data_IF_433330312309
#
_entry.id   IF_433330312309
#
_cell.length_a   1.000
_cell.length_b   1.000
_cell.length_c   1.000
_cell.angle_alpha   90.00
_cell.angle_beta   90.00
_cell.angle_gamma   90.00
#
_symmetry.space_group_name_H-M   'P 1'
#
loop_
_entity.id
_entity.type
_entity.pdbx_description
1 polymer ?
#
# COMPACT_ATOMS: atom_id res chain seq x y z
N UNK A 1 0.00 2.06 -16.63
CA UNK A 1 -0.98 0.57 -17.35
C UNK A 1 -1.70 0.66 -15.73
N UNK A 2 -0.84 0.28 -14.32
CA UNK A 2 -1.98 -0.51 -13.42
C UNK A 2 -2.83 1.04 -12.46
N UNK A 3 -1.61 2.05 -12.34
CA UNK A 3 -2.82 3.05 -11.71
C UNK A 3 -3.77 3.64 -12.64
N UNK A 4 -4.12 3.75 -13.67
CA UNK A 4 -5.18 3.98 -14.56
C UNK A 4 -6.29 2.74 -14.38
N UNK A 5 -6.20 1.52 -14.82
CA UNK A 5 -6.98 0.43 -14.26
C UNK A 5 -7.02 0.21 -12.42
N UNK A 6 -6.72 0.80 -12.14
CA UNK A 6 -7.11 0.86 -10.53
C UNK A 6 -8.07 2.27 -10.59
N UNK A 7 -8.01 3.09 -11.09
CA UNK A 7 -8.63 4.57 -11.32
C UNK A 7 -10.21 4.14 -12.23
N UNK A 8 -10.18 3.54 -13.20
CA UNK A 8 -11.31 2.93 -13.77
C UNK A 8 -12.02 1.74 -12.78
N UNK A 9 -11.32 1.14 -12.15
CA UNK A 9 -11.93 0.19 -11.20
C UNK A 9 -12.52 0.97 -10.30
N UNK A 10 -12.19 2.08 -9.27
CA UNK A 10 -12.64 3.03 -8.36
C UNK A 10 -14.00 3.72 -8.95
N UNK A 11 -13.86 3.62 -10.37
CA UNK A 11 -15.23 4.32 -10.76
C UNK A 11 -16.07 3.21 -11.03
N UNK A 12 -16.18 1.79 -11.10
CA UNK A 12 -17.01 1.09 -11.60
C UNK A 12 -18.44 1.08 -10.00
N UNK A 13 -17.91 1.17 -9.16
CA UNK A 13 -18.59 0.81 -7.70
C UNK A 13 -18.58 2.01 -6.88
N UNK A 14 -19.61 3.19 -6.88
CA UNK A 14 -19.53 4.44 -5.80
C UNK A 14 -19.75 3.59 -4.57
N UNK A 15 -18.97 4.06 -3.47
CA UNK A 15 -18.57 4.30 -2.26
C UNK A 15 -20.09 3.78 -1.29
N UNK A 16 -20.65 4.37 -1.84
CA UNK A 16 -22.34 3.47 -0.68
C UNK A 16 -22.64 2.42 -1.30
N UNK A 17 -22.74 1.75 -2.46
CA UNK A 17 -23.01 0.54 -3.23
C UNK A 17 -21.64 -0.53 -2.65
N UNK A 18 -20.69 -0.42 -2.20
CA UNK A 18 -19.65 -1.15 -1.37
C UNK A 18 -20.13 -1.71 -0.43
N UNK A 19 -19.59 -3.30 -0.12
CA UNK A 19 -20.05 -4.29 0.42
C UNK A 19 -19.61 -3.44 1.76
N UNK A 20 -20.10 -3.57 2.92
CA UNK A 20 -19.00 -2.96 3.94
C UNK A 20 -18.81 -3.96 5.00
N UNK A 21 -17.95 -4.59 4.12
CA UNK A 21 -17.06 -5.66 4.94
C UNK A 21 -15.37 -5.61 4.60
N UNK A 22 -14.82 -5.45 5.72
CA UNK A 22 -13.01 -5.75 5.64
C UNK A 22 -12.72 -6.79 4.92
N UNK A 23 -12.05 -7.05 3.83
CA UNK A 23 -11.97 -7.56 2.79
C UNK A 23 -10.23 -7.90 2.50
N UNK A 24 -9.58 -9.47 2.91
CA UNK A 24 -7.97 -9.42 2.34
C UNK A 24 -8.14 -10.75 1.60
N UNK A 25 -6.87 -11.00 0.76
CA UNK A 25 -6.96 -12.13 0.09
C UNK A 25 -5.16 -11.78 -0.16
N UNK A 26 -4.97 -12.77 0.18
CA UNK A 26 -3.33 -12.97 -0.08
C UNK A 26 -2.23 -14.53 0.77
N UNK A 27 -1.37 -14.25 0.02
CA UNK A 27 -0.62 -15.19 0.72
C UNK A 27 -0.21 -15.08 2.17
N UNK A 28 -0.35 -16.20 3.17
CA UNK A 28 0.09 -15.59 4.47
C UNK A 28 1.16 -16.51 5.14
N UNK A 29 2.02 -16.96 3.52
CA UNK A 29 2.90 -17.94 3.98
C UNK A 29 4.58 -16.74 4.04
N UNK A 30 4.67 -15.67 3.26
CA UNK A 30 5.34 -14.77 3.22
C UNK A 30 5.84 -13.84 4.27
N UNK A 31 4.93 -13.54 5.43
CA UNK A 31 5.27 -12.91 6.73
C UNK A 31 4.38 -13.46 7.54
N UNK A 32 4.95 -13.40 9.04
CA UNK A 32 3.92 -13.91 9.64
C UNK A 32 2.72 -13.48 10.39
N UNK A 33 2.44 -11.61 10.36
CA UNK A 33 1.68 -10.78 10.74
C UNK A 33 0.25 -11.21 9.44
N UNK A 34 0.63 -11.30 8.49
CA UNK A 34 -0.07 -12.21 7.75
C UNK A 34 -0.71 -13.40 8.01
N UNK A 35 -0.16 -14.28 8.55
CA UNK A 35 -0.70 -15.70 9.59
C UNK A 35 -1.48 -15.10 10.26
N UNK A 36 -1.01 -13.88 11.23
CA UNK A 36 -1.30 -13.91 12.39
C UNK A 36 -3.33 -13.24 11.91
N UNK A 37 -3.21 -12.31 11.32
CA UNK A 37 -4.80 -11.68 10.42
C UNK A 37 -5.05 -13.05 10.25
N UNK A 38 -5.13 -14.26 9.45
CA UNK A 38 -6.04 -15.42 9.31
C UNK A 38 -6.56 -15.82 10.94
N UNK A 39 -5.90 -15.61 11.62
CA UNK A 39 -6.73 -16.06 13.26
C UNK A 39 -7.96 -15.38 13.59
N UNK A 40 -7.80 -14.33 12.86
CA UNK A 40 -9.24 -13.15 12.87
C UNK A 40 -10.34 -13.79 12.22
N UNK A 41 -10.12 -14.79 11.58
CA UNK A 41 -11.39 -15.38 10.42
C UNK A 41 -12.09 -16.29 11.16
N UNK A 42 -13.17 -15.86 12.06
CA UNK A 42 -14.12 -16.67 12.96
C UNK A 42 -14.92 -16.88 12.81
N UNK A 43 -15.51 -18.71 13.57
CA UNK A 43 -16.57 -19.43 12.55
C UNK A 43 -17.55 -18.63 13.00
N UNK A 44 -18.68 -19.06 11.69
CA UNK A 44 -20.19 -18.67 11.37
C UNK A 44 -20.81 -17.61 12.45
N UNK A 45 -20.68 -17.98 13.32
CA UNK A 45 -21.33 -17.65 14.77
C UNK A 45 -20.97 -16.22 15.44
N UNK A 46 -19.67 -16.05 15.40
CA UNK A 46 -18.77 -14.74 15.84
C UNK A 46 -18.04 -14.20 14.67
N UNK A 47 -18.54 -13.55 13.49
CA UNK A 47 -18.44 -12.85 11.93
C UNK A 47 -18.34 -11.46 12.58
N UNK A 48 -17.06 -11.11 11.89
CA UNK A 48 -16.72 -9.92 12.72
C UNK A 48 -16.47 -8.80 11.19
N UNK A 49 -17.57 -9.17 10.20
CA UNK A 49 -18.00 -8.93 9.32
C UNK A 49 -16.24 -8.28 7.89
N UNK A 50 -15.30 -9.39 8.59
CA UNK A 50 -13.90 -9.76 7.90
C UNK A 50 -14.12 -10.62 7.09
N UNK A 51 -13.77 -10.13 5.43
CA UNK A 51 -13.30 -11.72 4.45
C UNK A 51 -11.89 -12.15 4.32
N UNK A 52 -11.49 -13.28 4.72
CA UNK A 52 -9.96 -13.39 4.84
C UNK A 52 -9.51 -14.42 3.75
N UNK A 53 -8.98 -14.31 2.97
CA UNK A 53 -8.86 -15.37 2.04
C UNK A 53 -7.44 -15.86 1.78
N UNK A 54 -6.90 -17.37 1.97
CA UNK A 54 -5.81 -17.55 1.32
C UNK A 54 -5.60 -17.53 -0.24
N UNK A 55 -4.77 -16.92 -0.94
CA UNK A 55 -4.28 -16.91 -2.30
C UNK A 55 -3.15 -17.93 -2.29
N UNK A 56 -3.55 -19.14 -3.43
CA UNK A 56 -2.39 -20.05 -3.67
C UNK A 56 -2.01 -19.88 -4.90
N UNK A 57 -0.91 -19.49 -4.67
CA UNK A 57 -0.08 -18.74 -6.28
C UNK A 57 0.08 -20.16 -7.09
N UNK A 58 0.81 -21.16 -7.32
CA UNK A 58 0.39 -22.23 -8.01
C UNK A 58 -0.93 -22.36 -8.63
N UNK A 59 -1.83 -21.99 -8.29
CA UNK A 59 -2.91 -22.57 -9.33
C UNK A 59 -3.37 -21.11 -9.87
N UNK A 60 -3.07 -19.99 -9.18
CA UNK A 60 -3.28 -18.49 -9.82
C UNK A 60 -2.23 -18.84 -11.09
N UNK A 61 -1.27 -19.20 -11.03
CA UNK A 61 -0.21 -19.03 -11.89
C UNK A 61 -0.63 -20.05 -13.21
N UNK A 62 -1.78 -21.49 -12.81
CA UNK A 62 -2.16 -22.09 -14.19
C UNK A 62 -3.52 -21.31 -14.59
N UNK A 63 -3.94 -20.62 -14.01
CA UNK A 63 -5.27 -19.67 -14.14
C UNK A 63 -5.39 -18.31 -14.93
N UNK A 64 -3.92 -18.30 -14.95
CA UNK A 64 -3.49 -16.82 -15.62
C UNK A 64 -4.27 -15.48 -14.88
N UNK A 65 -3.96 -15.99 -13.52
CA UNK A 65 -4.12 -14.25 -12.38
C UNK A 65 -5.06 -13.81 -12.63
N UNK A 66 -6.51 -14.67 -13.51
CA UNK A 66 -7.88 -13.97 -13.38
C UNK A 66 -8.31 -14.01 -12.31
N UNK A 67 -8.48 -14.16 -11.17
CA UNK A 67 -8.30 -13.73 -9.63
C UNK A 67 -7.68 -12.89 -9.06
N UNK A 68 -6.60 -12.81 -8.70
CA UNK A 68 -5.36 -12.06 -8.82
C UNK A 68 -5.54 -10.06 -9.03
N UNK A 69 -5.88 -9.73 -9.90
CA UNK A 69 -5.95 -8.38 -10.14
C UNK A 69 -6.08 -7.67 -9.16
N UNK A 70 -4.61 -6.40 -9.48
CA UNK A 70 -4.14 -5.58 -8.60
C UNK A 70 -5.24 -4.61 -8.16
N UNK A 71 -6.52 -4.75 -9.32
CA UNK A 71 -6.89 -3.43 -9.50
C UNK A 71 -8.14 -3.97 -8.23
N UNK A 72 -8.03 -4.79 -7.99
CA UNK A 72 -9.51 -5.77 -6.96
C UNK A 72 -8.22 -6.10 -5.64
N UNK A 73 -7.32 -5.89 -5.42
CA UNK A 73 -6.59 -5.71 -4.66
C UNK A 73 -5.69 -5.19 -3.97
N UNK A 74 -5.90 -3.77 -3.46
CA UNK A 74 -4.90 -2.87 -2.95
C UNK A 74 -4.33 -3.22 -1.33
N UNK A 75 -3.61 -4.39 -1.23
CA UNK A 75 -2.79 -4.50 0.17
C UNK A 75 -1.83 -5.16 -0.01
N UNK A 76 -0.23 -4.31 0.15
CA UNK A 76 0.84 -4.99 0.65
C UNK A 76 1.29 -3.22 2.06
N UNK A 77 2.08 -3.65 3.12
CA UNK A 77 2.80 -2.52 3.95
C UNK A 77 3.83 -2.88 4.15
N UNK A 78 4.56 -2.66 2.93
CA UNK A 78 5.90 -2.39 2.83
C UNK A 78 6.58 -0.68 3.13
N UNK A 79 7.10 -0.02 3.96
CA UNK A 79 7.36 0.92 4.27
C UNK A 79 8.37 1.75 2.77
N UNK A 80 7.53 1.95 1.99
CA UNK A 80 8.36 2.44 0.78
C UNK A 80 8.97 3.95 0.67
N UNK A 81 9.48 4.39 -0.09
CA UNK A 81 9.54 5.66 -0.28
C UNK A 81 8.18 6.69 -0.05
N UNK A 82 6.96 6.44 -0.68
CA UNK A 82 5.79 7.04 -0.95
C UNK A 82 5.05 6.78 0.35
N UNK A 83 5.22 5.85 1.03
CA UNK A 83 4.53 5.02 2.37
C UNK A 83 4.87 6.38 3.19
N UNK A 84 6.17 6.91 3.67
CA UNK A 84 6.26 7.90 4.61
C UNK A 84 5.88 9.29 4.38
N UNK A 85 5.43 9.46 3.24
CA UNK A 85 4.37 10.74 3.54
C UNK A 85 2.85 10.07 3.76
N UNK A 86 2.38 9.30 4.17
CA UNK A 86 0.98 8.82 4.50
C UNK A 86 0.72 9.13 5.72
N UNK A 87 -0.45 10.05 6.29
CA UNK A 87 -1.05 9.96 7.47
C UNK A 87 -2.36 9.30 7.69
N UNK A 88 -2.31 8.25 8.90
CA UNK A 88 -3.62 7.90 9.30
C UNK A 88 -4.89 8.55 9.49
N UNK A 89 -5.93 8.13 9.78
CA UNK A 89 -6.80 8.85 9.38
C UNK A 89 -7.11 10.12 8.60
N UNK A 90 -6.17 10.35 7.68
CA UNK A 90 -6.44 10.84 6.38
C UNK A 90 -6.07 10.20 5.29
N UNK A 91 -5.25 9.34 4.68
CA UNK A 91 -5.14 8.33 3.72
C UNK A 91 -5.15 6.89 3.97
N UNK A 92 -5.26 6.51 5.16
CA UNK A 92 -5.43 5.18 5.46
C UNK A 92 -6.32 5.02 7.60
N UNK A 93 -7.11 3.43 7.15
CA UNK A 93 -6.59 3.66 8.67
C UNK A 93 -5.84 2.59 9.53
N UNK A 94 -5.62 2.83 10.49
CA UNK A 94 -4.53 2.16 11.22
C UNK A 94 -4.75 1.18 12.23
N UNK A 95 -4.31 -0.03 11.69
CA UNK A 95 -4.42 -1.42 12.53
C UNK A 95 -3.46 -1.58 13.69
N UNK A 96 -4.00 -2.06 14.99
CA UNK A 96 -3.12 -2.33 15.97
C UNK A 96 -2.40 -3.63 15.42
N UNK A 97 -0.93 -3.90 15.48
CA UNK A 97 -0.89 -5.34 15.15
C UNK A 97 -0.69 -6.17 16.48
N UNK A 98 -0.50 -5.48 17.51
CA UNK A 98 -0.44 -6.35 19.23
C UNK A 98 -2.01 -6.72 19.17
N UNK A 99 -2.95 -6.72 19.06
CA UNK A 99 -4.49 -6.91 19.36
C UNK A 99 -5.19 -6.73 17.93
N UNK A 100 -4.57 -7.31 17.17
CA UNK A 100 -4.72 -6.95 15.04
C UNK A 100 -5.96 -7.44 15.14
N UNK A 101 -6.88 -8.75 15.91
CA UNK A 101 -8.10 -9.05 15.91
C UNK A 101 -9.32 -8.44 16.05
N UNK A 102 -8.67 -7.46 17.61
CA UNK A 102 -9.98 -6.62 18.50
C UNK A 102 -10.01 -5.25 17.17
N UNK A 103 -8.82 -4.86 16.97
CA UNK A 103 -8.39 -3.51 15.99
C UNK A 103 -9.29 -3.37 15.15
N UNK A 104 -9.10 -4.89 13.96
CA UNK A 104 -9.86 -5.12 13.06
C UNK A 104 -11.38 -5.03 12.83
N UNK A 105 -12.07 -5.75 13.83
CA UNK A 105 -13.38 -5.58 14.48
C UNK A 105 -13.72 -4.05 14.75
N UNK A 106 -13.01 -3.71 15.66
CA UNK A 106 -13.12 -1.81 16.04
C UNK A 106 -13.82 -1.05 14.68
N UNK A 107 -12.46 -1.16 13.49
CA UNK A 107 -12.46 -0.65 12.53
C UNK A 107 -13.36 -0.80 11.55
N UNK A 108 -13.87 -2.26 11.48
CA UNK A 108 -14.96 -2.15 10.25
C UNK A 108 -16.44 -1.79 11.42
N UNK A 109 -16.48 -1.71 12.40
CA UNK A 109 -17.61 -1.50 12.76
C UNK A 109 -17.56 0.10 13.26
N UNK A 110 -16.60 1.14 13.25
CA UNK A 110 -16.15 2.34 13.23
C UNK A 110 -16.56 3.05 11.99
N UNK A 111 -16.17 2.31 10.49
CA UNK A 111 -16.41 2.48 9.35
C UNK A 111 -17.69 2.71 8.92
N UNK A 112 -18.32 1.21 9.34
CA UNK A 112 -19.60 1.71 8.83
C UNK A 112 -20.75 2.36 9.82
N UNK A 113 -20.19 3.02 10.68
CA UNK A 113 -21.13 3.63 11.56
C UNK A 113 -20.35 5.59 11.08
N UNK A 114 -19.52 5.51 10.41
CA UNK A 114 -18.90 7.11 10.37
C UNK A 114 -18.79 6.83 8.38
N UNK A 115 -20.02 6.34 8.04
CA UNK A 115 -19.74 5.97 6.14
C UNK A 115 -18.82 7.66 5.37
N UNK A 116 -19.57 8.58 5.99
CA UNK A 116 -18.99 9.80 5.16
C UNK A 116 -17.54 9.61 5.37
N UNK A 117 -17.25 9.72 6.70
CA UNK A 117 -15.37 10.04 7.26
C UNK A 117 -14.83 8.67 6.57
N UNK A 118 -15.14 7.93 6.27
CA UNK A 118 -14.29 6.17 5.86
C UNK A 118 -14.43 6.73 4.31
N UNK A 119 -15.08 6.89 3.79
CA UNK A 119 -15.03 7.55 2.50
C UNK A 119 -14.11 8.83 2.16
N UNK A 120 -14.20 9.67 2.78
CA UNK A 120 -13.33 10.95 2.93
C UNK A 120 -11.57 10.50 3.12
N UNK A 121 -11.54 8.88 3.45
CA UNK A 121 -10.60 8.53 3.96
C UNK A 121 -9.76 8.03 3.03
N UNK A 122 -10.98 7.17 2.13
CA UNK A 122 -10.16 6.58 1.51
C UNK A 122 -10.61 6.96 -0.42
N UNK A 123 -10.67 8.37 -0.49
CA UNK A 123 -10.94 9.25 -1.20
C UNK A 123 -9.04 9.68 -1.44
N UNK A 124 -8.99 10.36 -0.15
CA UNK A 124 -7.54 11.27 -0.01
C UNK A 124 -6.61 9.93 -0.48
N UNK A 125 -6.60 8.70 0.86
CA UNK A 125 -5.78 7.82 0.49
C UNK A 125 -5.32 7.75 -1.23
N UNK A 126 -6.47 7.67 -1.96
CA UNK A 126 -6.45 7.19 -3.39
C UNK A 126 -6.42 8.14 -4.21
N UNK A 127 -6.43 9.39 -3.57
CA UNK A 127 -5.38 10.69 -4.77
C UNK A 127 -4.04 10.92 -4.19
N UNK A 128 -3.80 10.68 -3.13
CA UNK A 128 -2.64 10.57 -2.13
C UNK A 128 -1.40 9.65 -3.44
N UNK A 129 -2.02 8.85 -3.78
CA UNK A 129 -1.39 7.51 -4.56
C UNK A 129 -1.02 7.76 -6.26
N UNK A 130 -2.44 8.70 -6.63
CA UNK A 130 -2.39 8.42 -8.20
C UNK A 130 -1.47 10.58 -8.03
N UNK A 131 -1.50 11.06 -7.08
CA UNK A 131 -0.53 12.76 -6.97
C UNK A 131 0.79 12.18 -6.95
N UNK A 132 1.22 11.10 -6.21
CA UNK A 132 2.36 10.85 -5.48
C UNK A 132 3.49 9.71 -5.77
N UNK A 133 2.89 8.60 -6.58
CA UNK A 133 2.99 7.65 -7.00
C UNK A 133 2.99 7.44 -8.55
N UNK A 134 3.65 8.36 -9.06
CA UNK A 134 3.41 8.33 -10.60
C UNK A 134 4.48 7.90 -11.10
N UNK A 135 4.80 7.32 -12.26
CA UNK A 135 5.88 6.69 -12.88
C UNK A 135 7.30 7.88 -13.14
N UNK A 136 6.85 9.29 -13.37
CA UNK A 136 7.37 9.96 -13.56
C UNK A 136 8.37 10.33 -12.19
N UNK A 137 7.69 10.63 -11.19
CA UNK A 137 8.48 10.25 -9.97
C UNK A 137 9.27 9.37 -9.04
N UNK A 138 8.40 7.69 -9.75
CA UNK A 138 9.45 6.81 -9.12
C UNK A 138 11.04 7.11 -9.59
N UNK A 139 10.79 7.45 -11.16
CA UNK A 139 11.96 7.77 -12.05
C UNK A 139 12.84 8.33 -11.58
N UNK A 140 12.13 9.95 -11.07
CA UNK A 140 13.24 10.64 -10.63
C UNK A 140 13.68 10.80 -8.96
N UNK A 141 12.74 9.27 -8.02
CA UNK A 141 13.45 9.32 -6.96
C UNK A 141 14.95 8.38 -7.06
N UNK A 142 14.25 7.47 -7.91
CA UNK A 142 15.63 6.62 -8.51
C UNK A 142 16.86 7.18 -9.02
N UNK A 143 16.97 7.87 -9.79
CA UNK A 143 17.71 8.56 -10.54
C UNK A 143 18.47 9.69 -9.45
N UNK A 144 17.64 10.33 -8.22
CA UNK A 144 18.25 11.18 -7.40
C UNK A 144 19.05 10.72 -6.42
N UNK A 145 18.25 9.39 -5.91
CA UNK A 145 18.81 8.46 -4.98
C UNK A 145 20.19 7.67 -5.42
N UNK A 146 20.44 7.24 -6.63
CA UNK A 146 21.54 6.71 -7.02
C UNK A 146 22.62 7.90 -7.80
N UNK A 147 22.11 9.02 -7.76
CA UNK A 147 22.52 10.48 -7.98
C UNK A 147 23.53 10.66 -6.53
N UNK A 148 23.40 11.15 -5.67
CA UNK A 148 23.92 10.92 -4.43
C UNK A 148 24.71 10.50 -3.88
N UNK A 149 23.94 9.55 -3.85
CA UNK A 149 24.88 7.77 -3.18
C UNK A 149 26.01 7.80 -4.20
N UNK A 150 26.15 8.08 -5.28
CA UNK A 150 27.55 8.12 -6.18
C UNK A 150 28.51 8.81 -5.60
N UNK A 151 27.84 9.93 -4.95
CA UNK A 151 28.92 11.47 -4.39
C UNK A 151 29.85 10.79 -3.17
N UNK A 152 28.99 9.67 -2.73
CA UNK A 152 29.63 8.84 -1.48
C UNK A 152 30.70 8.48 -1.60
N UNK A 153 30.99 7.67 -3.37
CA UNK A 153 32.03 6.79 -3.62
C UNK A 153 33.35 7.45 -3.16
N UNK A 154 34.31 6.98 -2.49
CA UNK A 154 35.38 7.08 -2.22
C UNK A 154 36.44 5.94 -2.99
N UNK A 155 36.31 5.85 -4.25
CA UNK A 155 36.48 5.12 -5.43
C UNK A 155 36.20 5.20 -6.61
N UNK A 156 37.15 5.49 -7.61
CA UNK A 156 36.58 5.42 -9.13
C UNK A 156 36.19 4.31 -9.68
N UNK A 157 35.02 3.83 -9.92
CA UNK A 157 33.85 2.64 -10.34
C UNK A 157 34.91 2.44 -11.84
N UNK A 158 35.02 0.91 -12.18
CA UNK A 158 35.59 0.56 -13.04
C UNK A 158 34.62 -0.72 -13.31
N UNK A 159 34.66 -1.04 -14.92
CA UNK A 159 33.78 -2.09 -15.25
C UNK A 159 34.63 -3.13 -15.15
N UNK A 160 34.05 -4.14 -14.60
CA UNK A 160 34.57 -5.89 -14.06
C UNK A 160 34.92 -6.58 -15.67
N UNK A 161 36.34 -7.30 -15.25
CA UNK A 161 36.21 -8.52 -16.50
C UNK A 161 35.15 -8.91 -16.32
N UNK A 162 34.17 -9.72 -17.91
CA UNK A 162 33.07 -10.07 -17.53
C UNK A 162 31.82 -9.55 -17.26
N UNK A 163 31.63 -8.44 -16.78
CA UNK A 163 30.51 -7.59 -17.30
C UNK A 163 29.74 -7.59 -18.24
N UNK A 164 28.47 -8.13 -18.87
CA UNK A 164 27.61 -8.25 -19.35
C UNK A 164 26.36 -7.00 -19.67
N UNK A 165 27.01 -5.65 -20.79
CA UNK A 165 25.79 -4.65 -20.89
C UNK A 165 24.27 -5.16 -20.28
N UNK A 166 24.13 -4.24 -19.75
CA UNK A 166 22.04 -4.52 -19.99
C UNK A 166 21.35 -3.34 -20.73
N UNK A 167 21.19 -3.47 -21.51
CA UNK A 167 20.40 -2.91 -22.20
C UNK A 167 18.61 -3.21 -22.47
N UNK A 168 17.34 -1.92 -22.16
CA UNK A 168 16.23 -2.27 -22.48
C UNK A 168 15.84 -3.61 -23.05
N UNK A 169 16.76 -3.78 -24.67
CA UNK A 169 16.24 -4.93 -25.10
C UNK A 169 16.29 -6.38 -24.62
N UNK A 170 17.58 -6.14 -24.70
CA UNK A 170 18.32 -7.66 -23.99
C UNK A 170 17.40 -8.06 -22.67
N UNK A 171 17.07 -6.74 -21.58
CA UNK A 171 16.06 -7.12 -20.88
C UNK A 171 14.59 -7.55 -21.24
N UNK A 172 14.13 -6.87 -22.18
CA UNK A 172 12.66 -7.23 -22.02
C UNK A 172 12.87 -8.86 -23.18
N UNK A 173 13.35 -8.67 -24.01
CA UNK A 173 14.04 -9.92 -25.02
C UNK A 173 14.09 -11.24 -24.23
N UNK A 174 14.31 -10.93 -22.76
CA UNK A 174 14.68 -12.62 -21.64
C UNK A 174 13.55 -13.01 -21.03
N UNK A 175 12.50 -12.28 -21.77
CA UNK A 175 10.94 -12.37 -20.74
C UNK A 175 9.89 -13.08 -21.80
N UNK A 176 9.15 -13.30 -21.22
CA UNK A 176 7.94 -13.68 -22.41
C UNK A 176 6.84 -13.71 -21.45
N UNK A 177 5.33 -13.98 -22.29
CA UNK A 177 4.21 -13.36 -21.58
C UNK A 177 3.61 -12.41 -20.76
N UNK A 178 3.03 -11.84 -19.77
CA UNK A 178 2.96 -10.94 -19.00
C UNK A 178 3.77 -9.90 -18.24
N UNK A 179 5.35 -10.55 -17.98
CA UNK A 179 6.38 -10.46 -17.71
C UNK A 179 6.78 -8.98 -18.75
N UNK A 180 7.00 -9.78 -19.84
CA UNK A 180 7.51 -8.75 -21.34
C UNK A 180 7.20 -7.92 -21.21
N UNK A 181 5.42 -7.61 -21.39
CA UNK A 181 4.59 -6.79 -21.45
C UNK A 181 4.58 -5.50 -20.42
N UNK A 182 4.90 -5.94 -19.24
CA UNK A 182 4.91 -5.10 -18.37
C UNK A 182 6.42 -4.19 -18.23
N UNK A 183 7.86 -4.97 -18.36
CA UNK A 183 8.81 -4.05 -18.47
C UNK A 183 8.64 -3.44 -19.96
N UNK A 184 7.92 -3.79 -21.30
CA UNK A 184 7.48 -2.83 -22.21
C UNK A 184 6.85 -1.21 -22.00
N UNK A 185 6.07 -1.95 -21.04
CA UNK A 185 5.15 -0.68 -20.58
C UNK A 185 5.38 0.62 -19.39
N UNK A 186 6.91 -0.11 -18.62
CA UNK A 186 7.79 0.33 -17.85
C UNK A 186 8.71 1.15 -18.70
N UNK A 187 8.92 1.22 -19.97
CA UNK A 187 10.36 1.61 -20.87
C UNK A 187 9.75 3.34 -20.79
N UNK A 188 10.50 3.77 -20.67
CA UNK A 188 10.90 5.40 -20.87
C UNK A 188 11.55 5.41 -22.15
N UNK A 189 10.57 6.23 -23.30
CA UNK A 189 10.61 6.75 -24.42
C UNK A 189 11.16 7.52 -24.52
N UNK A 190 11.72 8.78 -23.40
CA UNK A 190 12.75 10.12 -23.79
C UNK A 190 12.77 10.43 -22.82
N UNK A 191 14.07 10.82 -23.08
CA UNK A 191 14.45 11.63 -21.49
C UNK A 191 13.50 12.73 -20.88
N UNK A 192 13.74 13.15 -19.68
CA UNK A 192 12.39 14.43 -19.60
C UNK A 192 13.21 15.43 -20.30
N UNK A 193 12.63 16.64 -20.44
CA UNK A 193 12.61 18.04 -21.18
C UNK A 193 13.07 18.50 -19.79
N UNK A 194 12.32 18.49 -18.66
CA UNK A 194 12.58 19.07 -17.42
C UNK A 194 14.15 19.12 -16.95
N UNK A 195 14.49 20.07 -16.36
CA UNK A 195 15.66 20.21 -15.32
C UNK A 195 14.83 19.45 -14.01
N UNK A 196 16.29 18.30 -13.61
CA UNK A 196 15.60 17.54 -12.36
C UNK A 196 14.99 18.51 -11.23
N UNK A 197 13.90 18.19 -10.75
CA UNK A 197 13.67 19.12 -9.31
C UNK A 197 14.83 19.14 -8.25
N UNK A 198 14.94 20.25 -7.85
CA UNK A 198 15.54 20.40 -6.62
C UNK A 198 14.78 20.56 -5.44
N UNK A 199 15.06 18.82 -4.42
CA UNK A 199 14.25 18.79 -3.53
C UNK A 199 14.84 19.68 -2.45
N UNK A 200 13.16 20.05 -1.96
CA UNK A 200 13.79 20.91 -0.60
C UNK A 200 14.36 20.62 0.36
N UNK A 201 15.50 21.98 0.52
CA UNK A 201 16.62 21.51 1.96
C UNK A 201 15.68 20.31 2.79
N UNK A 202 16.69 19.45 3.18
CA UNK A 202 16.12 19.07 4.57
C UNK A 202 15.71 19.30 5.86
N UNK A 203 14.54 19.56 6.23
CA UNK A 203 14.00 20.45 7.36
C UNK A 203 13.59 19.20 8.11
N UNK A 204 14.41 19.24 9.36
CA UNK A 204 13.72 18.62 10.54
C UNK A 204 12.93 18.87 11.14
N UNK A 205 12.15 20.38 11.26
CA UNK A 205 10.93 20.92 11.76
C UNK A 205 9.54 20.08 11.12
N UNK A 206 9.53 20.30 9.73
CA UNK A 206 8.87 19.30 8.65
C UNK A 206 8.54 18.17 9.02
N UNK A 207 9.65 17.17 9.30
CA UNK A 207 9.46 16.09 10.04
C UNK A 207 9.11 15.31 11.32
N UNK A 208 9.78 16.32 11.65
CA UNK A 208 8.93 16.51 13.62
C UNK A 208 7.75 16.67 13.06
N UNK A 209 7.03 17.83 12.94
CA UNK A 209 5.60 18.13 12.90
C UNK A 209 4.57 16.75 12.27
N UNK A 210 5.18 16.12 10.93
CA UNK A 210 4.83 15.18 10.54
C UNK A 210 4.53 13.97 11.19
N UNK A 211 5.99 13.64 12.20
CA UNK A 211 6.09 12.79 13.50
C UNK A 211 4.96 12.67 14.49
N UNK A 212 4.36 13.79 14.64
CA UNK A 212 3.67 14.30 15.70
C UNK A 212 2.21 14.37 15.35
N UNK A 213 1.63 14.64 13.85
CA UNK A 213 0.79 14.69 13.46
C UNK A 213 0.10 13.13 12.93
N UNK A 214 1.14 11.98 13.11
CA UNK A 214 0.97 10.62 12.73
C UNK A 214 0.88 10.21 14.27
N UNK A 215 1.38 10.33 15.21
CA UNK A 215 1.37 10.15 16.69
C UNK A 215 0.06 10.36 16.83
N UNK A 216 -0.44 11.71 16.74
CA UNK A 216 -2.00 12.26 17.67
C UNK A 216 -2.79 11.46 16.88
N UNK A 217 -2.76 10.99 15.59
CA UNK A 217 -3.83 10.31 14.76
C UNK A 217 -3.63 8.92 15.62
N UNK A 218 -2.66 7.97 15.61
CA UNK A 218 -2.65 6.80 16.13
C UNK A 218 -3.16 7.18 17.78
N UNK A 219 -2.63 7.93 18.34
CA UNK A 219 -2.96 7.89 20.04
C UNK A 219 -4.81 8.25 20.07
N UNK A 220 -5.56 9.12 18.69
CA UNK A 220 -6.88 9.14 19.22
C UNK A 220 -7.48 7.84 18.80
N UNK A 221 -6.83 7.10 17.50
CA UNK A 221 -7.61 5.81 17.02
C UNK A 221 -7.54 5.03 18.74
N UNK A 222 -6.16 4.74 19.34
CA UNK A 222 -6.16 3.96 20.18
C UNK A 222 -7.32 4.44 21.64
N UNK A 223 -7.44 5.50 21.37
CA UNK A 223 -8.27 6.32 22.71
C UNK A 223 -9.99 5.84 22.18
N UNK A 224 -10.28 5.71 20.86
CA UNK A 224 -11.37 5.34 20.36
C UNK A 224 -11.61 3.76 20.84
N UNK A 225 -10.32 2.97 20.38
CA UNK A 225 -10.35 1.64 20.34
C UNK A 225 -10.92 1.14 21.96
N UNK A 226 -10.41 1.93 22.64
CA UNK A 226 -10.20 1.45 24.27
C UNK A 226 -11.88 1.64 24.63
N UNK A 227 -12.13 3.00 24.07
CA UNK A 227 -13.58 3.59 24.99
C UNK A 227 -14.40 2.27 23.95
N UNK A 228 -14.70 1.81 22.89
CA UNK A 228 -15.37 1.04 22.35
C UNK A 228 -15.42 -0.37 23.15
N UNK A 229 -14.26 -1.23 23.47
CA UNK A 229 -14.30 -2.20 24.06
C UNK A 229 -14.73 -2.07 25.49
N UNK A 230 -14.65 -0.73 26.32
CA UNK A 230 -14.99 -0.79 28.30
C UNK A 230 -16.16 -0.46 27.79
N UNK A 231 -17.03 -0.06 27.11
CA UNK A 231 -18.60 0.06 26.75
C UNK A 231 -19.35 -1.02 26.29
N UNK A 232 -18.77 -2.11 24.71
CA UNK A 232 -19.17 -3.63 24.69
C UNK A 232 -18.58 -4.11 25.98
N UNK A 233 -17.82 -4.31 26.84
CA UNK A 233 -17.57 -5.20 28.20
C UNK A 233 -19.03 -4.54 29.60
N UNK A 234 -19.14 -3.39 29.48
CA UNK A 234 -20.41 -2.97 30.33
C UNK A 234 -21.77 -3.33 29.94
N UNK A 235 -22.31 -3.36 28.71
CA UNK A 235 -22.94 -3.88 27.79
C UNK A 235 -23.43 -5.49 27.76
N UNK A 236 -22.10 -5.91 27.98
CA UNK A 236 -22.30 -7.85 28.43
C UNK A 236 -22.67 -8.27 29.99
N UNK A 237 -22.14 -7.23 30.55
CA UNK A 237 -22.15 -7.52 31.87
C UNK A 237 -23.46 -7.03 32.31
N UNK A 238 -24.97 -6.57 32.30
CA UNK A 238 -25.76 -5.99 31.87
C UNK A 238 -27.22 -6.96 31.50
#
# INVERSE_FOLDING_TARGET
MVLEDIKEGNKRIKWKDRVPLAYWKGNPHVDPSRRDLLKCNLTREQNWDTLLYVQDWDKEAKEGYKQSNLEDQCTHRFYDFFIRGMIPLQHFWPINDQSKCSSLKFAVQWGNNNTIQAEAIGEEGSKYLQENLKMELVYDYMYHLLNEYSKLLKFRPTVPPGAVELTPETMTGAVEGLHKKFLEDSLEKSPSEREPCDLPPYDRTVLDELREKKLNALNQVQTWEKEYWENQSKANNN
#
